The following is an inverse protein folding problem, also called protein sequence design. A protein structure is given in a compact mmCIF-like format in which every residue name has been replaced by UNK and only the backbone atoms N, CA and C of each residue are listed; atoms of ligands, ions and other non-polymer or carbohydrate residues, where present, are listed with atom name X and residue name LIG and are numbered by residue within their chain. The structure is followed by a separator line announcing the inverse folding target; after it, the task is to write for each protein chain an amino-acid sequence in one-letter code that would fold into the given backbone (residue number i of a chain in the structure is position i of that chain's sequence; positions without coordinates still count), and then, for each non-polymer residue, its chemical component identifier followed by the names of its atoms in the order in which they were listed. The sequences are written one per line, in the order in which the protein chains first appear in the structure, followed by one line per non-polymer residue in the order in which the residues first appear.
data_IF_986010282545
#
_entry.id   IF_986010282545
#
_cell.length_a   1.000
_cell.length_b   1.000
_cell.length_c   1.000
_cell.angle_alpha   90.00
_cell.angle_beta   90.00
_cell.angle_gamma   90.00
#
_symmetry.space_group_name_H-M   'P 1'
#
loop_
_entity.id
_entity.type
_entity.pdbx_description
1 polymer ?
#
# COMPACT_ATOMS: atom_id res chain seq x y z
N UNK A 1 -4.06 27.18 22.17
CA UNK A 1 -2.66 26.28 22.26
C UNK A 1 -3.22 25.44 21.23
N UNK A 2 -1.99 25.30 19.85
CA UNK A 2 -2.02 24.31 18.97
C UNK A 2 -1.52 23.05 19.22
N UNK A 3 -2.14 21.91 19.34
CA UNK A 3 -1.55 20.46 19.35
C UNK A 3 -0.04 20.37 18.71
N UNK A 4 0.76 20.24 19.47
CA UNK A 4 2.52 20.17 19.21
C UNK A 4 2.76 18.80 18.26
N UNK A 5 2.01 17.99 18.34
CA UNK A 5 2.00 16.74 17.51
C UNK A 5 1.73 17.03 15.89
N UNK A 6 0.90 17.61 16.09
CA UNK A 6 -0.45 17.52 14.59
C UNK A 6 0.24 19.36 14.07
N UNK A 7 1.15 20.28 14.91
CA UNK A 7 1.81 21.28 14.28
C UNK A 7 3.16 20.47 13.60
N UNK A 8 3.70 19.36 14.26
CA UNK A 8 5.03 18.62 13.55
C UNK A 8 4.46 18.18 12.60
N UNK A 9 4.03 17.21 12.81
CA UNK A 9 3.33 16.59 11.32
C UNK A 9 3.13 17.37 10.05
N UNK A 10 1.94 18.50 10.39
CA UNK A 10 1.83 19.69 9.14
C UNK A 10 3.05 20.57 8.69
N UNK A 11 4.15 20.14 9.41
CA UNK A 11 4.95 21.48 9.14
C UNK A 11 6.43 20.21 8.65
N UNK A 12 5.93 18.79 8.62
CA UNK A 12 7.23 17.45 8.46
C UNK A 12 6.65 17.65 6.60
N UNK A 13 8.04 17.65 6.02
CA UNK A 13 8.36 17.18 4.47
C UNK A 13 8.17 16.33 4.13
N UNK A 14 7.44 15.51 4.28
CA UNK A 14 6.92 14.50 3.08
C UNK A 14 8.18 14.58 1.79
N UNK A 15 9.18 13.75 1.93
CA UNK A 15 10.22 13.85 0.76
C UNK A 15 9.17 13.62 -1.09
N UNK A 16 8.42 12.70 -0.97
CA UNK A 16 7.39 12.64 -2.35
C UNK A 16 7.05 13.88 -2.49
N UNK A 17 6.70 14.92 -1.56
CA UNK A 17 5.98 16.05 -1.80
C UNK A 17 7.29 16.87 -2.35
N UNK A 18 8.01 17.01 -1.69
CA UNK A 18 8.56 18.16 -1.93
C UNK A 18 9.47 17.60 -3.45
N UNK A 19 9.88 16.20 -3.53
CA UNK A 19 10.16 16.13 -5.30
C UNK A 19 9.38 15.99 -6.01
N UNK A 20 7.97 16.21 -6.17
CA UNK A 20 7.15 16.31 -7.22
C UNK A 20 6.65 18.10 -7.07
N UNK A 21 6.89 18.79 -6.01
CA UNK A 21 7.09 19.99 -6.31
C UNK A 21 8.36 20.65 -7.19
N UNK A 22 9.24 20.29 -6.74
CA UNK A 22 10.33 20.07 -7.37
C UNK A 22 10.19 19.85 -9.04
N UNK A 23 9.58 18.88 -9.42
CA UNK A 23 9.31 17.99 -10.73
C UNK A 23 8.10 19.53 -11.46
N UNK A 24 7.06 19.88 -10.70
CA UNK A 24 6.29 20.84 -11.10
C UNK A 24 7.15 21.83 -11.83
N UNK A 25 7.73 22.41 -10.43
CA UNK A 25 8.50 23.89 -10.82
C UNK A 25 9.60 23.15 -11.96
N UNK A 26 10.44 22.44 -12.32
CA UNK A 26 11.19 21.97 -13.63
C UNK A 26 10.17 21.77 -15.00
N UNK A 27 9.21 21.19 -15.08
CA UNK A 27 8.53 21.31 -16.26
C UNK A 27 8.09 22.21 -16.58
N UNK A 28 7.83 23.32 -16.02
CA UNK A 28 7.54 24.87 -16.18
C UNK A 28 8.60 25.30 -17.03
N UNK A 29 10.03 24.92 -16.69
CA UNK A 29 10.81 25.63 -17.16
C UNK A 29 11.55 25.32 -17.97
N UNK A 30 11.31 23.78 -18.55
CA UNK A 30 12.42 22.90 -19.57
C UNK A 30 11.25 22.15 -20.33
N UNK A 31 10.37 21.78 -20.50
CA UNK A 31 8.82 21.20 -20.55
C UNK A 31 9.26 20.02 -19.95
N UNK A 32 7.49 19.19 -20.26
CA UNK A 32 6.83 18.27 -19.51
C UNK A 32 8.06 16.49 -19.47
N UNK A 33 8.24 16.87 -21.08
CA UNK A 33 8.97 15.49 -21.87
C UNK A 33 10.64 15.30 -21.46
N UNK A 34 10.86 16.54 -20.76
CA UNK A 34 12.23 16.47 -20.33
C UNK A 34 12.73 16.17 -18.92
N UNK A 35 11.31 15.93 -18.02
CA UNK A 35 11.74 15.62 -16.77
C UNK A 35 10.93 14.34 -16.62
N UNK A 36 11.78 13.51 -16.00
CA UNK A 36 11.50 11.80 -15.83
C UNK A 36 10.94 11.47 -14.23
N UNK A 37 9.81 12.31 -13.95
CA UNK A 37 9.32 12.24 -12.51
C UNK A 37 8.72 10.88 -12.45
N UNK A 38 9.56 10.16 -11.28
CA UNK A 38 8.91 8.55 -11.08
C UNK A 38 8.88 8.94 -9.63
N UNK A 39 8.82 9.61 -8.66
CA UNK A 39 8.19 10.27 -7.52
C UNK A 39 6.90 9.35 -6.87
N UNK A 40 6.02 9.65 -7.89
CA UNK A 40 4.46 9.94 -7.30
C UNK A 40 3.72 8.49 -7.80
N UNK A 41 3.62 7.31 -6.63
CA UNK A 41 2.95 6.31 -7.25
C UNK A 41 1.29 6.12 -7.56
N UNK A 42 0.94 7.26 -8.57
CA UNK A 42 -0.49 7.53 -9.20
C UNK A 42 -0.66 6.44 -10.24
N UNK A 43 -2.05 5.95 -9.98
CA UNK A 43 -1.76 5.00 -11.88
C UNK A 43 -2.61 5.49 -12.79
N UNK A 44 -1.32 5.88 -13.78
CA UNK A 44 -1.69 6.34 -15.20
C UNK A 44 -2.25 5.24 -16.42
N UNK A 45 -2.79 4.41 -16.06
CA UNK A 45 -3.92 3.03 -17.07
C UNK A 45 -5.34 4.31 -16.26
N UNK A 46 -6.01 4.10 -17.44
CA UNK A 46 -7.83 4.67 -17.38
C UNK A 46 -8.31 4.01 -16.79
N UNK A 47 -9.39 4.18 -15.69
CA UNK A 47 -10.61 3.00 -15.06
C UNK A 47 -10.85 2.10 -16.48
N UNK A 48 -11.01 1.61 -15.96
CA UNK A 48 -12.01 0.34 -17.09
C UNK A 48 -13.57 0.79 -17.06
N UNK A 49 -13.76 0.31 -18.09
CA UNK A 49 -14.98 0.85 -19.29
C UNK A 49 -15.82 0.52 -18.29
N UNK A 50 -15.61 -0.69 -18.03
CA UNK A 50 -17.40 -0.82 -16.92
C UNK A 50 -17.72 -0.26 -16.17
N UNK A 51 -16.69 0.43 -15.38
CA UNK A 51 -16.37 1.55 -14.19
C UNK A 51 -17.09 2.49 -14.60
N UNK A 52 -16.80 3.22 -15.80
CA UNK A 52 -17.30 4.80 -16.16
C UNK A 52 -18.44 4.58 -16.66
N UNK A 53 -19.01 3.39 -17.62
CA UNK A 53 -20.25 3.35 -17.72
C UNK A 53 -21.21 3.02 -17.19
N UNK A 54 -21.49 1.91 -15.67
CA UNK A 54 -21.85 2.11 -14.96
C UNK A 54 -22.14 3.45 -14.05
N UNK A 55 -21.22 4.42 -13.66
CA UNK A 55 -21.38 5.60 -12.89
C UNK A 55 -22.21 6.58 -14.02
N UNK A 56 -22.10 6.28 -15.15
CA UNK A 56 -23.30 7.03 -16.07
C UNK A 56 -24.49 6.59 -15.67
N UNK A 57 -24.80 5.32 -16.01
CA UNK A 57 -26.12 4.30 -15.93
C UNK A 57 -26.65 4.77 -14.02
N UNK A 58 -25.88 4.68 -13.11
CA UNK A 58 -26.41 5.25 -12.12
C UNK A 58 -26.90 6.26 -11.78
N UNK A 59 -26.30 7.43 -12.47
CA UNK A 59 -26.66 9.22 -12.94
C UNK A 59 -27.49 9.20 -13.30
N UNK A 60 -28.02 8.70 -14.49
CA UNK A 60 -29.57 8.76 -15.36
C UNK A 60 -30.22 8.04 -15.02
N UNK A 61 -30.17 6.99 -14.09
CA UNK A 61 -31.50 5.95 -14.06
C UNK A 61 -31.84 5.84 -12.87
N UNK A 62 -31.04 6.23 -11.88
CA UNK A 62 -31.05 5.94 -10.42
C UNK A 62 -31.59 7.45 -9.97
N UNK A 63 -32.79 7.19 -8.83
CA UNK A 63 -33.13 8.37 -7.95
C UNK A 63 -31.81 9.16 -7.13
N UNK A 64 -32.14 10.37 -7.32
CA UNK A 64 -31.12 10.85 -6.69
C UNK A 64 -30.57 11.08 -5.14
N UNK A 65 -31.86 11.28 -4.37
CA UNK A 65 -31.86 10.87 -2.87
C UNK A 65 -30.93 9.19 -2.50
N UNK A 66 -31.53 8.36 -3.27
CA UNK A 66 -31.03 7.15 -3.47
C UNK A 66 -29.49 6.97 -3.12
N UNK A 67 -29.20 7.31 -4.58
CA UNK A 67 -28.24 7.36 -5.00
C UNK A 67 -27.18 8.41 -3.87
N UNK A 68 -27.09 9.35 -3.92
CA UNK A 68 -26.61 10.71 -2.79
C UNK A 68 -26.94 10.33 -1.29
N UNK A 69 -27.79 9.43 -0.82
CA UNK A 69 -28.02 9.84 0.61
C UNK A 69 -27.15 8.51 1.52
N UNK A 70 -26.79 8.83 2.84
CA UNK A 70 -26.29 8.50 3.57
C UNK A 70 -26.41 7.43 3.69
N UNK A 71 -25.27 5.96 3.52
CA UNK A 71 -25.38 4.81 3.53
C UNK A 71 -25.29 4.11 5.26
N UNK A 72 -25.63 2.74 5.81
CA UNK A 72 -25.21 2.36 6.75
C UNK A 72 -23.59 2.86 7.22
N UNK A 73 -22.94 2.74 8.51
CA UNK A 73 -22.07 3.47 9.20
C UNK A 73 -20.61 2.07 8.03
N UNK A 74 -21.12 0.98 8.51
CA UNK A 74 -20.16 -0.23 7.45
C UNK A 74 -20.51 -0.09 5.86
N UNK A 75 -21.56 0.37 5.13
CA UNK A 75 -21.79 0.83 4.02
C UNK A 75 -22.84 0.12 3.55
N UNK A 76 -23.49 0.24 2.33
CA UNK A 76 -24.41 -0.42 1.70
C UNK A 76 -24.62 -1.87 1.84
N UNK A 77 -25.46 -2.28 2.18
CA UNK A 77 -25.14 -4.17 1.55
C UNK A 77 -24.87 -4.62 0.73
N UNK A 78 -25.44 -4.09 0.05
CA UNK A 78 -24.47 -4.55 -2.17
C UNK A 78 -23.42 -4.35 -1.84
N UNK A 79 -23.24 -3.06 -2.21
CA UNK A 79 -21.58 -3.23 -2.20
C UNK A 79 -20.82 -4.32 -1.14
N UNK A 80 -21.14 -4.08 0.54
CA UNK A 80 -20.20 -5.14 1.46
C UNK A 80 -20.84 -6.56 0.81
N UNK A 81 -21.72 -7.07 0.11
CA UNK A 81 -22.19 -8.68 -0.65
C UNK A 81 -20.81 -8.34 -1.83
N UNK A 82 -20.69 -7.41 -2.52
CA UNK A 82 -19.81 -7.53 -3.94
C UNK A 82 -18.30 -8.03 -3.24
N UNK A 83 -17.88 -6.64 -2.37
CA UNK A 83 -16.23 -6.99 -1.48
C UNK A 83 -16.59 -8.59 -0.98
N UNK A 84 -17.10 -8.90 -0.20
CA UNK A 84 -17.12 -10.23 0.03
C UNK A 84 -17.20 -11.18 -0.43
N UNK A 85 -17.84 -11.65 -1.51
CA UNK A 85 -17.78 -12.41 -2.76
C UNK A 85 -16.59 -12.37 -3.37
N UNK A 86 -15.87 -11.32 -3.74
CA UNK A 86 -14.26 -11.51 -4.21
C UNK A 86 -13.22 -11.77 -3.21
N UNK A 87 -13.98 -11.30 -1.97
CA UNK A 87 -12.93 -12.16 -0.61
C UNK A 87 -13.29 -13.53 -0.37
N UNK A 88 -14.44 -14.00 -0.65
CA UNK A 88 -14.93 -15.69 -0.95
C UNK A 88 -13.97 -16.20 -1.81
N UNK A 89 -13.47 -16.00 -3.02
CA UNK A 89 -13.42 -16.88 -3.58
C UNK A 89 -11.93 -16.60 -3.93
N UNK A 90 -10.91 -15.71 -2.80
CA UNK A 90 -9.47 -15.65 -2.53
C UNK A 90 -9.55 -16.57 -1.58
N UNK A 91 -10.48 -16.41 -0.55
CA UNK A 91 -10.34 -17.38 0.61
C UNK A 91 -10.41 -18.77 0.41
N UNK A 92 -11.49 -19.35 -0.70
CA UNK A 92 -12.10 -20.72 -1.04
C UNK A 92 -13.26 -20.87 -0.08
N UNK A 93 -13.57 -20.06 0.47
CA UNK A 93 -14.73 -20.51 1.87
C UNK A 93 -15.68 -19.25 1.74
N UNK A 94 -16.81 -19.12 2.42
CA UNK A 94 -17.36 -18.21 2.25
C UNK A 94 -17.22 -17.32 3.39
N UNK A 95 -17.05 -15.47 2.72
CA UNK A 95 -16.86 -14.83 3.90
C UNK A 95 -18.03 -14.01 3.67
N UNK A 96 -18.67 -13.63 5.12
CA UNK A 96 -20.16 -12.92 5.20
C UNK A 96 -19.84 -11.58 5.28
N UNK A 97 -20.92 -10.87 4.46
CA UNK A 97 -20.99 -9.13 4.28
C UNK A 97 -20.67 -8.78 5.44
N UNK A 98 -21.01 -8.87 6.58
CA UNK A 98 -20.88 -8.23 8.26
C UNK A 98 -19.18 -8.27 7.98
N UNK A 99 -18.61 -8.91 7.77
CA UNK A 99 -17.10 -8.77 7.53
C UNK A 99 -16.63 -7.64 7.37
N UNK A 100 -17.38 -7.10 6.35
CA UNK A 100 -16.63 -5.86 5.34
C UNK A 100 -17.48 -4.91 5.82
N UNK A 101 -16.31 -3.47 6.06
CA UNK A 101 -16.46 -2.54 6.26
C UNK A 101 -15.65 -1.62 5.62
N UNK A 102 -16.99 -0.80 4.62
CA UNK A 102 -16.28 0.65 3.63
C UNK A 102 -15.58 1.79 4.14
N UNK A 103 -14.58 1.54 3.60
CA UNK A 103 -13.89 3.26 3.77
C UNK A 103 -13.26 3.56 3.10
N UNK A 104 -13.15 5.01 3.17
CA UNK A 104 -12.63 5.97 2.26
C UNK A 104 -11.16 5.60 1.43
N UNK A 105 -10.69 4.31 1.56
CA UNK A 105 -9.50 3.62 1.43
C UNK A 105 -8.95 3.65 1.97
N UNK A 106 -7.39 2.66 2.03
CA UNK A 106 -6.59 1.85 2.30
C UNK A 106 -6.11 3.19 3.83
N UNK A 107 -5.83 4.16 3.52
CA UNK A 107 -5.49 4.62 4.49
C UNK A 107 -6.27 5.17 5.50
N UNK A 108 -7.83 5.11 5.38
CA UNK A 108 -8.80 5.44 6.25
C UNK A 108 -8.87 3.79 6.90
N UNK A 109 -8.62 3.14 6.31
CA UNK A 109 -8.86 1.86 7.50
C UNK A 109 -7.60 1.61 7.87
N UNK A 110 -6.66 1.78 7.65
CA UNK A 110 -5.09 1.83 8.48
C UNK A 110 -5.06 2.47 9.99
N UNK A 111 -6.39 3.78 9.48
CA UNK A 111 -6.03 4.63 10.92
C UNK A 111 -7.40 4.23 12.12
N UNK A 112 -8.03 3.56 10.88
CA UNK A 112 -9.60 2.92 11.90
C UNK A 112 -8.84 1.19 12.70
N UNK A 113 -8.41 0.14 12.10
CA UNK A 113 -8.02 -0.86 12.36
C UNK A 113 -6.90 -0.48 13.68
N UNK A 114 -6.06 0.54 12.84
CA UNK A 114 -4.57 0.86 14.29
C UNK A 114 -5.79 1.54 15.69
N UNK A 115 -6.52 2.54 15.60
CA UNK A 115 -7.50 2.72 16.73
C UNK A 115 -8.29 1.74 17.52
N UNK A 116 -8.78 0.83 16.66
CA UNK A 116 -9.97 -0.49 17.35
C UNK A 116 -8.71 -1.35 17.78
N UNK A 117 -7.53 -1.44 17.36
CA UNK A 117 -6.80 -2.70 17.79
C UNK A 117 -5.74 -2.81 18.75
N UNK A 118 -5.30 -1.33 18.80
CA UNK A 118 -3.74 -0.89 19.75
C UNK A 118 -4.80 0.42 21.09
N UNK A 119 -4.28 0.22 21.60
CA UNK A 119 -4.03 0.51 22.95
C UNK A 119 -3.05 1.78 23.33
N UNK A 120 -3.03 3.00 23.92
CA UNK A 120 -1.79 3.47 24.38
C UNK A 120 -0.70 3.38 25.03
N UNK A 121 0.24 3.08 24.61
CA UNK A 121 1.74 2.63 24.86
C UNK A 121 1.88 1.03 24.65
N UNK A 122 1.10 0.33 23.74
CA UNK A 122 1.39 -1.10 23.26
C UNK A 122 1.91 -0.77 21.75
N UNK A 123 2.74 -1.80 21.14
CA UNK A 123 3.64 -1.63 19.93
C UNK A 123 3.30 -2.44 19.13
N UNK A 124 3.18 -1.70 18.14
CA UNK A 124 3.38 -2.34 16.32
C UNK A 124 4.45 -2.49 15.79
N UNK A 125 4.57 -3.81 15.25
CA UNK A 125 5.86 -3.96 14.65
C UNK A 125 5.75 -3.89 12.83
N UNK A 126 6.72 -3.25 12.27
CA UNK A 126 6.41 -3.03 11.07
C UNK A 126 7.32 -3.47 10.10
N UNK A 127 7.55 -3.93 9.17
CA UNK A 127 7.99 -4.61 8.20
C UNK A 127 8.87 -3.77 6.95
N UNK A 128 10.28 -3.30 7.45
CA UNK A 128 10.88 -2.75 6.34
C UNK A 128 11.13 -3.29 4.65
N UNK A 129 10.95 -2.51 3.98
CA UNK A 129 10.70 -1.29 3.66
C UNK A 129 9.05 -1.51 3.54
N UNK A 130 8.90 0.16 4.10
CA UNK A 130 7.28 0.21 4.47
C UNK A 130 6.72 1.28 4.16
N UNK A 131 5.76 1.40 3.80
CA UNK A 131 5.22 2.73 3.26
C UNK A 131 4.48 3.96 4.91
N UNK A 132 5.62 5.20 4.88
CA UNK A 132 5.78 6.31 5.78
C UNK A 132 4.67 6.17 6.83
N UNK A 133 3.27 6.20 6.23
CA UNK A 133 2.45 6.36 7.31
C UNK A 133 1.75 5.45 7.93
N UNK A 134 2.18 4.35 7.74
CA UNK A 134 2.09 3.10 8.78
C UNK A 134 2.73 3.92 10.25
N UNK A 135 3.60 3.90 9.84
CA UNK A 135 4.18 5.00 11.54
C UNK A 135 3.38 6.49 11.90
N UNK A 136 2.62 7.17 11.07
CA UNK A 136 2.30 8.27 11.48
C UNK A 136 0.37 7.17 12.40
N UNK A 137 -0.15 6.22 11.55
CA UNK A 137 -1.08 5.98 11.68
C UNK A 137 -1.05 5.33 13.23
N UNK A 138 -0.05 4.82 13.46
CA UNK A 138 0.64 3.90 14.78
C UNK A 138 0.43 4.60 16.29
N UNK A 139 1.33 5.51 15.83
CA UNK A 139 1.82 6.80 16.58
C UNK A 139 0.69 7.51 17.09
N UNK A 140 -0.35 7.68 15.89
CA UNK A 140 -1.77 8.49 16.12
C UNK A 140 -2.20 7.96 17.09
N UNK A 141 -2.28 6.76 16.85
CA UNK A 141 -3.60 5.59 18.04
C UNK A 141 -2.22 5.50 19.40
N UNK A 142 -1.54 5.56 19.56
CA UNK A 142 -0.42 5.77 20.89
C UNK A 142 0.51 4.64 20.78
N UNK A 143 0.64 4.28 20.19
CA UNK A 143 1.40 2.80 19.62
C UNK A 143 3.13 3.34 19.95
N UNK A 144 4.17 2.47 20.10
CA UNK A 144 5.37 2.69 20.00
C UNK A 144 5.90 1.61 18.39
N UNK A 145 6.39 2.41 17.45
CA UNK A 145 6.50 1.86 16.92
C UNK A 145 8.41 0.84 16.49
N UNK A 146 8.15 -0.80 16.54
CA UNK A 146 9.52 -1.17 16.00
C UNK A 146 9.23 -2.09 14.61
N UNK A 147 10.50 -1.43 13.89
CA UNK A 147 11.06 -2.09 12.69
C UNK A 147 11.48 -3.02 12.55
N UNK A 148 11.12 -4.24 11.60
CA UNK A 148 11.69 -4.83 11.45
C UNK A 148 12.51 -4.85 10.57
N UNK A 149 13.84 -5.32 10.32
CA UNK A 149 14.57 -4.48 8.43
C UNK A 149 14.02 -5.75 7.54
N UNK A 150 14.73 -5.55 6.51
CA UNK A 150 14.55 -7.09 5.40
C UNK A 150 16.07 -7.76 5.62
N UNK A 151 15.98 -9.09 5.16
CA UNK A 151 17.12 -9.80 5.28
C UNK A 151 18.04 -9.93 4.11
N UNK A 152 17.85 -9.43 3.50
CA UNK A 152 18.26 -9.50 2.01
C UNK A 152 17.76 -8.50 0.88
N UNK A 153 18.05 -8.68 -0.33
CA UNK A 153 18.10 -7.78 -1.14
C UNK A 153 16.65 -8.49 -2.58
N UNK A 154 16.09 -9.56 -1.86
CA UNK A 154 14.98 -10.59 -1.83
C UNK A 154 13.51 -9.34 -0.81
N UNK A 155 13.82 -8.66 0.04
CA UNK A 155 12.78 -7.42 1.02
C UNK A 155 12.20 -8.39 1.58
N UNK A 156 12.46 -9.67 2.13
CA UNK A 156 11.69 -10.45 2.62
C UNK A 156 12.29 -9.90 4.42
N UNK A 157 11.55 -10.02 4.94
CA UNK A 157 11.77 -9.81 6.75
C UNK A 157 12.73 -10.27 7.15
N UNK A 158 13.76 -10.04 7.90
CA UNK A 158 14.80 -10.82 8.92
C UNK A 158 14.19 -11.34 10.06
N UNK A 159 13.96 -12.94 9.71
CA UNK A 159 12.95 -13.73 10.70
C UNK A 159 13.89 -13.28 12.22
N UNK A 160 14.88 -13.31 12.67
CA UNK A 160 15.21 -12.98 14.01
C UNK A 160 14.81 -11.76 15.00
N UNK A 161 15.07 -10.54 13.68
CA UNK A 161 14.26 -9.82 14.21
C UNK A 161 12.73 -9.04 14.31
N UNK A 162 12.10 -10.01 13.27
CA UNK A 162 10.87 -10.30 13.27
C UNK A 162 10.22 -10.77 15.07
N UNK A 163 11.01 -12.17 14.98
CA UNK A 163 10.87 -12.99 16.60
C UNK A 163 10.94 -11.56 17.90
N UNK A 164 12.27 -11.39 17.48
CA UNK A 164 12.46 -9.81 18.63
C UNK A 164 11.64 -9.03 19.11
N UNK A 165 11.16 -8.42 17.77
CA UNK A 165 9.75 -7.46 18.08
C UNK A 165 8.55 -8.19 18.85
N UNK A 166 8.53 -9.56 18.19
CA UNK A 166 7.14 -10.12 18.90
C UNK A 166 7.48 -10.57 20.13
N UNK A 167 8.52 -10.97 20.81
CA UNK A 167 8.83 -11.29 21.93
C UNK A 167 9.11 -9.91 22.94
N UNK A 168 8.87 -8.39 22.50
CA UNK A 168 9.02 -7.15 22.85
C UNK A 168 7.23 -7.51 23.51
N UNK A 169 6.19 -7.97 22.75
CA UNK A 169 5.15 -7.73 22.88
C UNK A 169 4.04 -6.93 22.26
N UNK A 170 4.44 -7.12 20.58
CA UNK A 170 3.71 -6.09 20.30
C UNK A 170 1.83 -6.86 19.91
N UNK A 171 1.14 -5.90 19.73
CA UNK A 171 -0.32 -5.77 19.63
C UNK A 171 -0.53 -5.95 18.21
N UNK A 172 0.10 -5.87 17.16
CA UNK A 172 -0.19 -5.69 16.02
C UNK A 172 1.04 -5.90 15.24
N UNK A 173 0.66 -6.72 14.10
CA UNK A 173 2.25 -6.33 13.12
C UNK A 173 1.68 -6.07 11.64
N UNK A 174 1.77 -4.95 11.05
CA UNK A 174 1.84 -4.48 9.84
C UNK A 174 2.56 -4.87 8.83
N UNK A 175 2.06 -5.69 7.36
CA UNK A 175 2.63 -6.21 6.14
C UNK A 175 1.97 -5.69 4.70
N UNK A 176 2.57 -5.10 3.93
CA UNK A 176 2.20 -4.69 2.78
C UNK A 176 3.00 -5.71 1.83
N UNK A 177 2.24 -6.44 0.90
CA UNK A 177 2.10 -7.32 -0.36
C UNK A 177 1.49 -7.56 -1.40
N UNK A 178 1.39 -6.81 -2.47
CA UNK A 178 2.98 -6.50 -2.97
C UNK A 178 3.39 -4.81 -2.38
N UNK A 179 4.54 -5.04 -2.70
CA UNK A 179 5.36 -4.30 -1.24
C UNK A 179 5.38 -2.60 -2.18
N UNK A 180 4.77 -1.76 -1.21
CA UNK A 180 5.40 -0.32 -1.64
C UNK A 180 6.40 -0.01 -0.28
N UNK A 181 7.56 0.53 -0.98
CA UNK A 181 8.50 0.79 -2.35
C UNK A 181 9.13 -0.71 -3.07
N UNK A 182 9.04 -1.45 -2.68
CA UNK A 182 10.32 -2.41 -3.33
C UNK A 182 9.82 -3.25 -4.51
N UNK A 183 8.36 -3.26 -4.73
CA UNK A 183 7.49 -4.69 -5.23
C UNK A 183 7.34 -5.77 -5.37
N UNK A 184 8.69 -6.37 -4.02
CA UNK A 184 8.41 -7.17 -3.20
C UNK A 184 7.10 -8.01 -3.01
N UNK A 185 6.83 -9.41 -3.10
CA UNK A 185 5.56 -10.21 -2.27
C UNK A 185 6.38 -11.05 -1.52
N UNK A 186 5.56 -10.66 -0.39
CA UNK A 186 5.75 -12.18 0.97
C UNK A 186 5.56 -13.20 0.39
N UNK A 187 6.52 -14.34 0.59
CA UNK A 187 6.37 -15.56 0.16
C UNK A 187 5.75 -16.53 1.30
N UNK A 188 4.58 -17.23 0.79
CA UNK A 188 4.07 -18.27 1.65
C UNK A 188 4.61 -19.11 2.81
N UNK A 189 6.34 -19.34 2.54
CA UNK A 189 6.81 -19.78 3.40
C UNK A 189 7.48 -19.00 4.24
N UNK A 190 7.29 -17.65 4.46
CA UNK A 190 7.53 -16.61 5.00
C UNK A 190 6.65 -16.06 5.75
N UNK A 191 5.37 -16.05 5.43
CA UNK A 191 4.04 -15.83 5.82
C UNK A 191 3.88 -17.28 6.96
N UNK A 192 4.27 -18.43 6.62
CA UNK A 192 3.93 -19.78 7.84
C UNK A 192 4.98 -19.50 8.71
N UNK A 193 6.17 -18.53 8.96
CA UNK A 193 7.31 -18.52 9.47
C UNK A 193 6.55 -17.72 10.37
N UNK A 194 6.18 -16.68 10.10
CA UNK A 194 5.90 -15.60 10.61
C UNK A 194 4.35 -16.26 11.62
N UNK A 195 3.41 -16.70 11.06
CA UNK A 195 2.37 -17.79 12.02
C UNK A 195 2.78 -18.14 13.44
N UNK A 196 3.93 -19.12 12.67
CA UNK A 196 4.38 -20.12 13.92
C UNK A 196 4.83 -19.14 14.61
N UNK A 197 5.38 -18.07 14.72
CA UNK A 197 6.17 -16.89 15.82
C UNK A 197 5.15 -16.57 16.47
N UNK A 198 4.25 -15.85 15.54
CA UNK A 198 2.75 -15.42 16.18
C UNK A 198 2.04 -16.23 17.69
N UNK A 199 1.86 -17.75 16.47
CA UNK A 199 1.26 -18.78 17.84
C UNK A 199 1.47 -18.36 18.97
N UNK A 200 2.80 -18.43 18.61
CA UNK A 200 3.97 -19.50 20.42
C UNK A 200 3.57 -18.17 21.25
N UNK A 201 3.40 -16.94 20.67
CA UNK A 201 3.91 -15.60 21.14
C UNK A 201 2.39 -15.78 22.00
N UNK A 202 1.52 -15.96 21.23
CA UNK A 202 -0.09 -15.85 21.65
C UNK A 202 -0.45 -16.70 22.68
N UNK A 203 0.17 -17.92 22.56
CA UNK A 203 0.02 -18.95 23.50
C UNK A 203 0.63 -18.62 24.81
N UNK A 204 1.77 -18.24 25.02
CA UNK A 204 2.77 -17.63 25.66
C UNK A 204 2.13 -16.40 26.74
N UNK A 205 1.81 -15.33 25.89
CA UNK A 205 1.38 -14.06 26.75
C UNK A 205 -0.33 -14.73 26.72
N UNK A 206 -0.91 -15.19 26.26
CA UNK A 206 -2.46 -15.27 26.48
C UNK A 206 -3.27 -14.06 25.77
N UNK A 207 -2.64 -13.45 24.73
CA UNK A 207 -3.03 -12.13 23.79
C UNK A 207 -3.09 -12.27 22.79
N UNK A 208 -4.04 -11.51 21.97
CA UNK A 208 -3.80 -11.71 20.75
C UNK A 208 -3.04 -10.80 19.72
N UNK A 209 -2.63 -11.25 18.77
CA UNK A 209 -1.47 -10.45 18.53
C UNK A 209 -2.43 -10.50 16.68
N UNK A 210 -2.65 -9.06 16.42
CA UNK A 210 -3.33 -8.75 14.76
C UNK A 210 -2.40 -8.43 13.84
N UNK A 211 -2.48 -9.03 12.72
CA UNK A 211 -1.40 -9.33 11.62
C UNK A 211 -2.86 -8.38 10.36
N UNK A 212 -2.36 -7.32 10.30
CA UNK A 212 -2.74 -5.85 9.52
C UNK A 212 -2.40 -6.34 8.11
N UNK A 213 -2.57 -6.62 7.05
CA UNK A 213 -2.69 -6.94 5.97
C UNK A 213 -3.40 -6.07 4.71
N UNK A 214 -2.30 -4.76 4.76
CA UNK A 214 -2.29 -3.99 3.62
C UNK A 214 -1.93 -3.94 2.31
N UNK A 215 -3.31 -4.43 1.12
CA UNK A 215 -3.38 -4.78 -0.07
C UNK A 215 -3.76 -4.41 -1.02
N UNK A 216 -3.05 -2.79 -1.01
CA UNK A 216 -3.91 -2.22 -2.39
C UNK A 216 -3.33 -2.39 -3.68
N UNK A 217 -2.35 -3.33 -3.54
CA UNK A 217 -2.12 -3.97 -5.00
C UNK A 217 -2.11 -5.31 -5.47
N UNK A 218 -2.52 -6.18 -4.91
CA UNK A 218 -2.79 -7.62 -4.80
C UNK A 218 -3.02 -8.31 -6.11
N UNK A 219 -3.90 -7.08 -7.19
CA UNK A 219 -4.26 -7.39 -8.22
C UNK A 219 -2.84 -7.17 -9.65
N UNK A 220 -2.48 -6.29 -8.63
CA UNK A 220 -1.51 -5.65 -9.79
C UNK A 220 0.31 -6.64 -9.54
N UNK A 221 0.33 -7.78 -9.85
CA UNK A 221 1.05 -9.08 -10.12
C UNK A 221 1.57 -9.41 -11.38
N UNK A 222 3.02 -10.05 -11.65
CA UNK A 222 3.41 -10.30 -13.08
C UNK A 222 3.86 -11.68 -13.03
N UNK A 223 3.72 -12.17 -14.23
CA UNK A 223 4.08 -13.49 -14.49
C UNK A 223 2.87 -14.23 -13.77
N UNK A 224 3.44 -15.58 -13.16
CA UNK A 224 2.99 -16.25 -12.80
C UNK A 224 3.11 -16.42 -11.00
N UNK A 225 2.94 -15.48 -10.38
CA UNK A 225 3.25 -15.02 -8.88
C UNK A 225 2.04 -14.73 -8.17
N UNK A 226 1.32 -15.76 -7.43
CA UNK A 226 0.47 -15.42 -6.72
C UNK A 226 0.30 -14.82 -5.56
N UNK A 227 -0.74 -13.73 -4.96
CA UNK A 227 -0.28 -13.32 -3.92
C UNK A 227 -1.22 -14.36 -2.51
N UNK A 228 -0.21 -14.90 -1.63
CA UNK A 228 -1.56 -15.38 -0.83
C UNK A 228 -2.46 -14.84 0.31
N UNK A 229 -3.42 -15.29 0.29
CA UNK A 229 -4.52 -15.61 0.93
C UNK A 229 -4.06 -15.50 2.78
N UNK A 230 -3.60 -14.16 3.20
CA UNK A 230 -2.86 -14.04 4.78
C UNK A 230 -4.11 -15.06 5.60
N UNK A 231 -5.24 -14.46 5.61
CA UNK A 231 -6.07 -15.29 6.50
C UNK A 231 -6.07 -16.99 7.02
N UNK A 232 -5.65 -17.30 5.50
CA UNK A 232 -5.58 -18.59 5.45
C UNK A 232 -4.47 -19.48 6.14
N UNK A 233 -3.49 -18.42 6.29
CA UNK A 233 -1.96 -18.71 6.91
C UNK A 233 -2.10 -18.38 8.40
N UNK A 234 -2.73 -17.08 8.74
CA UNK A 234 -2.50 -16.48 10.19
C UNK A 234 -4.01 -16.06 10.17
N UNK A 235 -4.88 -16.74 11.10
CA UNK A 235 -6.36 -16.37 10.96
C UNK A 235 -6.72 -15.22 11.81
N UNK A 236 -5.48 -14.64 12.89
CA UNK A 236 -6.22 -13.08 13.46
C UNK A 236 -5.53 -11.91 12.27
N UNK A 237 -6.06 -12.37 11.17
CA UNK A 237 -5.48 -11.13 10.09
C UNK A 237 -6.53 -10.31 9.86
N UNK A 238 -6.45 -8.97 10.00
CA UNK A 238 -7.48 -7.88 9.61
C UNK A 238 -6.70 -7.40 8.09
N UNK A 239 -7.80 -7.59 7.12
CA UNK A 239 -7.35 -6.86 5.71
C UNK A 239 -7.93 -5.52 5.63
N UNK A 240 -6.69 -4.46 5.00
CA UNK A 240 -6.83 -3.42 4.54
C UNK A 240 -6.83 -3.66 3.72
N UNK A 241 -8.21 -2.83 2.08
CA UNK A 241 -8.30 -3.09 0.76
C UNK A 241 -8.35 -1.37 0.52
N UNK A 242 -7.78 -1.47 -0.67
CA UNK A 242 -8.31 -0.18 -1.43
C UNK A 242 -8.73 -0.32 -2.90
N UNK A 243 -9.50 0.32 -3.82
CA UNK A 243 -9.48 0.05 -4.84
C UNK A 243 -8.93 1.05 -5.84
N UNK A 244 -8.20 2.04 -4.98
CA UNK A 244 -7.27 3.07 -5.42
C UNK A 244 -6.38 2.42 -7.04
N UNK A 245 -5.93 1.33 -6.86
CA UNK A 245 -5.20 0.61 -7.88
C UNK A 245 -5.45 0.23 -8.44
N UNK A 246 -6.37 -0.72 -8.41
CA UNK A 246 -7.19 -1.87 -9.14
C UNK A 246 -7.78 -1.66 -9.88
N UNK A 247 -8.79 -0.46 -9.48
CA UNK A 247 -9.42 0.13 -10.79
C UNK A 247 -9.24 1.44 -10.69
N UNK A 248 -7.91 2.20 -10.78
CA UNK A 248 -7.75 3.44 -10.93
C UNK A 248 -8.46 4.50 -10.97
N UNK A 249 -8.63 4.36 -9.33
CA UNK A 249 -9.60 5.43 -8.80
C UNK A 249 -9.14 6.33 -7.65
N UNK A 250 -7.64 6.33 -7.41
CA UNK A 250 -6.78 6.76 -6.22
C UNK A 250 -7.83 8.08 -5.75
N UNK A 251 -8.62 8.95 -6.75
CA UNK A 251 -9.27 10.35 -6.05
C UNK A 251 -10.50 10.00 -5.15
N UNK A 252 -11.35 8.64 -5.73
CA UNK A 252 -12.62 8.51 -5.57
C UNK A 252 -13.20 7.76 -3.90
N UNK A 253 -11.30 7.55 -3.26
CA UNK A 253 -11.76 6.92 -2.09
C UNK A 253 -12.52 6.33 -1.56
N UNK A 254 -12.08 4.80 -1.94
CA UNK A 254 -12.81 3.88 -1.99
C UNK A 254 -12.29 2.93 -1.62
N UNK A 255 -12.36 1.89 -0.19
CA UNK A 255 -11.91 0.78 -0.28
C UNK A 255 -12.38 0.29 1.10
N UNK A 256 -11.86 -1.17 2.22
CA UNK A 256 -12.59 -2.11 3.25
C UNK A 256 -11.54 -2.36 4.28
N UNK A 257 -12.37 -2.43 5.33
CA UNK A 257 -11.53 -3.54 6.18
C UNK A 257 -12.59 -4.48 6.24
N UNK A 258 -11.85 -6.02 5.72
CA UNK A 258 -12.10 -6.99 5.92
C UNK A 258 -11.96 -7.32 7.51
N UNK A 259 -12.95 -8.42 8.29
CA UNK A 259 -12.70 -9.26 9.62
C UNK A 259 -13.11 -10.45 9.66
N UNK A 260 -12.54 -11.39 8.83
CA UNK A 260 -12.49 -12.49 8.81
C UNK A 260 -13.40 -13.39 9.73
N UNK A 261 -14.28 -14.56 9.50
CA UNK A 261 -15.02 -15.30 10.73
C UNK A 261 -13.74 -16.31 11.05
N UNK A 262 -12.60 -16.28 10.62
CA UNK A 262 -11.41 -17.16 11.58
C UNK A 262 -10.94 -16.13 12.96
N UNK A 263 -10.47 -15.12 12.51
CA UNK A 263 -10.35 -14.07 13.40
C UNK A 263 -11.12 -14.15 15.19
N UNK A 264 -10.27 -14.50 15.55
CA UNK A 264 -10.77 -14.47 17.19
C UNK A 264 -11.60 -13.37 17.47
N UNK A 265 -12.83 -13.63 18.04
CA UNK A 265 -14.01 -12.97 19.10
C UNK A 265 -14.16 -11.13 17.58
N UNK A 266 -14.16 -12.53 16.76
CA UNK A 266 -14.77 -11.36 15.33
C UNK A 266 -15.90 -10.27 15.09
N UNK A 267 -16.94 -10.79 16.01
CA UNK A 267 -18.00 -10.12 16.32
C UNK A 267 -17.48 -8.30 16.94
N UNK A 268 -16.48 -8.91 18.17
CA UNK A 268 -16.73 -7.96 19.10
C UNK A 268 -15.52 -6.71 17.99
N UNK A 269 -14.45 -7.60 17.24
CA UNK A 269 -13.08 -6.60 16.66
C UNK A 269 -13.91 -6.44 15.56
N UNK A 270 -14.90 -6.31 15.01
CA UNK A 270 -16.07 -5.42 14.06
C UNK A 270 -16.45 -4.55 14.34
N UNK A 271 -17.24 -4.86 15.92
CA UNK A 271 -17.71 -3.86 16.76
C UNK A 271 -16.74 -2.35 17.09
N UNK A 272 -15.59 -3.04 17.32
CA UNK A 272 -14.41 -1.99 17.79
C UNK A 272 -14.21 -1.26 16.44
N UNK A 273 -14.02 -2.08 15.13
CA UNK A 273 -13.49 -1.04 14.07
C UNK A 273 -14.80 0.01 13.31
N UNK A 274 -15.70 -0.43 13.90
CA UNK A 274 -17.49 0.18 13.69
C UNK A 274 -17.22 1.36 14.88
N UNK A 275 -16.35 1.42 15.88
CA UNK A 275 -16.70 2.29 17.06
C UNK A 275 -15.28 3.17 16.50
N UNK A 276 -14.43 2.92 16.08
CA UNK A 276 -12.95 3.44 15.58
C UNK A 276 -13.32 4.48 14.20
N UNK A 277 -13.96 3.66 13.37
CA UNK A 277 -14.46 4.61 12.56
C UNK A 277 -15.55 5.79 12.58
N UNK A 278 -16.18 5.63 13.86
CA UNK A 278 -17.15 6.93 14.42
C UNK A 278 -16.70 7.60 15.03
N UNK A 279 -15.30 7.13 15.91
CA UNK A 279 -14.77 7.98 16.84
C UNK A 279 -13.36 8.91 16.11
N UNK A 280 -13.02 8.52 14.64
CA UNK A 280 -12.59 9.42 13.85
C UNK A 280 -13.36 10.13 13.01
N UNK A 281 -14.41 10.05 12.85
CA UNK A 281 -15.36 10.68 12.09
C UNK A 281 -15.35 9.77 10.42
N UNK A 282 -15.14 9.15 10.31
CA UNK A 282 -14.99 8.07 8.99
C UNK A 282 -16.91 7.27 9.04
N UNK A 283 -17.85 8.32 9.01
CA UNK A 283 -18.85 7.31 9.14
C UNK A 283 -19.58 6.75 8.25
N UNK A 284 -18.87 6.81 6.95
CA UNK A 284 -19.52 6.08 6.13
C UNK A 284 -18.82 6.18 4.63
N UNK A 285 -18.01 5.10 3.80
CA UNK A 285 -17.66 5.78 2.44
C UNK A 285 -18.33 6.67 1.62
N UNK A 286 -17.83 7.25 0.34
CA UNK A 286 -18.49 7.83 -0.45
C UNK A 286 -19.99 6.45 -1.30
N UNK A 287 -21.62 7.42 -1.00
CA UNK A 287 -22.24 6.68 -1.78
C UNK A 287 -22.45 6.19 -3.09
N UNK A 288 -22.08 7.42 -3.61
CA UNK A 288 -21.96 6.54 -5.48
C UNK A 288 -20.69 5.60 -5.39
N UNK A 289 -19.85 5.86 -5.06
CA UNK A 289 -18.67 4.51 -4.74
C UNK A 289 -19.65 3.34 -4.63
N UNK A 290 -19.83 3.67 -3.81
CA UNK A 290 -20.32 1.75 -3.03
C UNK A 290 -21.95 1.73 -3.87
N UNK A 291 -22.27 2.27 -4.67
CA UNK A 291 -23.08 1.91 -5.56
C UNK A 291 -22.60 1.36 -7.29
N UNK A 292 -21.84 2.09 -7.07
CA UNK A 292 -20.45 1.32 -8.63
C UNK A 292 -19.87 0.31 -7.85
N UNK A 293 -19.68 -0.02 -6.99
CA UNK A 293 -18.87 -1.04 -6.39
C UNK A 293 -19.58 -2.40 -6.52
N UNK A 294 -21.00 -2.29 -6.49
CA UNK A 294 -21.97 -3.02 -6.30
C UNK A 294 -21.86 -3.79 -7.47
N UNK A 295 -21.73 -3.17 -8.61
CA UNK A 295 -21.68 -4.05 -9.81
C UNK A 295 -19.88 -4.28 -10.42
N UNK A 296 -19.26 -3.78 -9.96
CA UNK A 296 -17.85 -3.63 -10.79
C UNK A 296 -17.08 -4.17 -9.77
N UNK A 297 -16.82 -4.96 -8.23
CA UNK A 297 -16.20 -5.38 -7.58
C UNK A 297 -15.11 -6.43 -8.24
N UNK A 298 -15.53 -6.85 -9.19
CA UNK A 298 -15.15 -8.05 -10.21
C UNK A 298 -14.28 -7.98 -11.52
N UNK A 299 -14.38 -6.19 -11.14
CA UNK A 299 -13.59 -5.51 -12.32
C UNK A 299 -12.07 -5.90 -12.35
N UNK A 300 -11.36 -6.21 -12.72
CA UNK A 300 -9.94 -6.43 -12.96
C UNK A 300 -8.94 -5.58 -13.65
N UNK A 301 -7.77 -4.84 -13.17
CA UNK A 301 -6.99 -3.91 -14.04
C UNK A 301 -6.54 -4.64 -15.14
N UNK A 302 -6.17 -3.23 -16.35
CA UNK A 302 -5.25 -3.65 -17.19
C UNK A 302 -3.81 -3.22 -17.09
N UNK A 303 -2.87 -4.28 -16.92
CA UNK A 303 -1.41 -4.29 -16.13
C UNK A 303 -0.68 -4.35 -17.04
N UNK A 304 -1.21 -3.84 -18.66
CA UNK A 304 -0.12 -4.58 -19.47
C UNK A 304 1.13 -3.39 -19.98
N UNK A 305 0.89 -2.10 -19.76
CA UNK A 305 1.43 -0.91 -19.65
C UNK A 305 2.56 -0.72 -18.49
N UNK A 306 2.41 -1.26 -17.32
CA UNK A 306 3.16 -1.61 -15.89
C UNK A 306 3.88 -2.57 -16.04
N UNK A 307 3.63 -3.84 -16.87
CA UNK A 307 4.58 -4.63 -17.15
C UNK A 307 5.36 -4.39 -18.05
N UNK A 308 5.26 -3.82 -19.24
CA UNK A 308 6.06 -3.48 -20.33
C UNK A 308 7.03 -2.37 -20.05
N UNK A 309 6.60 -1.40 -18.83
CA UNK A 309 7.29 -0.36 -18.47
C UNK A 309 8.59 -0.99 -17.49
N UNK A 310 8.00 -1.98 -16.28
CA UNK A 310 8.59 -2.66 -15.64
C UNK A 310 9.81 -3.31 -15.91
N UNK A 311 9.47 -4.39 -17.27
CA UNK A 311 10.40 -5.09 -17.68
C UNK A 311 11.09 -4.02 -18.45
N UNK A 312 10.82 -2.97 -19.54
CA UNK A 312 11.66 -1.96 -19.73
C UNK A 312 12.77 -1.18 -18.90
N UNK A 313 12.24 -0.83 -18.02
CA UNK A 313 13.41 -0.18 -16.88
C UNK A 313 13.92 -1.10 -16.04
N UNK A 314 13.62 -2.00 -15.81
CA UNK A 314 14.75 -3.58 -14.45
C UNK A 314 15.35 -3.86 -15.76
N UNK A 315 15.49 -3.92 -17.22
CA UNK A 315 15.97 -4.91 -17.95
C UNK A 315 17.71 -3.82 -18.12
N UNK A 316 16.94 -2.47 -18.29
CA UNK A 316 17.75 -1.52 -18.84
C UNK A 316 18.52 -1.00 -17.77
N UNK A 317 17.97 -0.61 -16.34
CA UNK A 317 18.85 -0.33 -15.33
C UNK A 317 20.09 -1.94 -14.82
N UNK A 318 19.76 -2.62 -15.08
CA UNK A 318 19.99 -3.58 -14.43
C UNK A 318 21.57 -3.90 -15.48
N UNK A 319 21.17 -3.78 -17.01
CA UNK A 319 22.21 -4.40 -18.36
C UNK A 319 23.00 -2.92 -18.06
N UNK A 320 22.56 -1.47 -17.46
CA UNK A 320 23.41 -0.55 -16.88
C UNK A 320 24.42 -1.37 -15.92
N UNK A 321 24.21 -2.43 -14.98
CA UNK A 321 24.92 -2.32 -14.13
C UNK A 321 24.89 -2.00 -12.41
N UNK A 322 22.79 -0.93 -12.23
CA UNK A 322 22.36 -0.63 -11.24
C UNK A 322 21.69 -2.05 -11.19
N UNK A 323 21.86 -2.22 -9.28
CA UNK A 323 21.66 -3.71 -8.57
C UNK A 323 20.15 -2.84 -7.91
N UNK A 324 19.31 -3.45 -8.43
CA UNK A 324 17.80 -3.52 -8.69
C UNK A 324 16.68 -4.36 -7.88
N UNK A 325 16.17 -4.79 -7.31
CA UNK A 325 15.01 -5.24 -6.42
C UNK A 325 13.96 -5.91 -7.38
N UNK A 326 14.05 -6.92 -8.76
CA UNK A 326 12.78 -7.34 -9.45
C UNK A 326 11.77 -7.04 -8.48
N UNK A 327 10.95 -6.38 -9.08
CA UNK A 327 9.49 -6.43 -8.57
C UNK A 327 8.20 -7.32 -9.29
N UNK A 328 8.12 -8.15 -8.36
CA UNK A 328 7.02 -9.11 -8.65
C UNK A 328 5.26 -8.51 -8.64
N UNK A 329 5.56 -7.69 -7.93
CA UNK A 329 4.07 -6.66 -7.87
C UNK A 329 4.06 -5.41 -7.63
N UNK A 330 3.14 -4.50 -7.56
CA UNK A 330 2.78 -3.18 -7.40
C UNK A 330 3.20 -2.32 -8.96
N UNK A 331 3.73 -1.04 -8.85
CA UNK A 331 4.39 -0.41 -10.08
C UNK A 331 5.67 0.60 -9.33
N UNK A 332 6.46 -0.02 -8.06
CA UNK A 332 7.76 0.42 -8.00
C UNK A 332 8.92 -0.13 -8.23
N UNK A 333 9.91 0.06 -8.11
CA UNK A 333 11.52 -0.59 -9.11
C UNK A 333 12.29 0.46 -7.94
N UNK A 334 13.03 -0.59 -6.84
CA UNK A 334 14.10 -0.37 -5.87
C UNK A 334 15.10 -0.24 -5.84
N UNK A 335 15.93 0.23 -6.23
CA UNK A 335 17.11 0.73 -6.78
C UNK A 335 18.46 1.09 -5.74
N UNK A 336 19.61 -0.10 -5.58
CA UNK A 336 20.40 0.47 -4.83
C UNK A 336 21.36 1.59 -5.10
N UNK A 337 21.76 2.42 -4.22
CA UNK A 337 22.07 3.58 -4.30
C UNK A 337 23.80 2.58 -4.80
N UNK A 338 24.18 2.83 -5.72
CA UNK A 338 25.78 2.66 -6.23
C UNK A 338 26.82 3.41 -5.45
N UNK A 339 28.05 2.67 -5.26
CA UNK A 339 29.31 2.61 -4.55
C UNK A 339 29.37 3.13 -3.31
N UNK A 340 28.35 2.69 -2.39
CA UNK A 340 27.85 3.24 -0.97
C UNK A 340 27.15 4.60 -0.88
N UNK A 341 27.20 5.17 -1.94
CA UNK A 341 26.27 6.54 -1.84
C UNK A 341 24.95 6.20 -0.60
N UNK A 342 24.53 7.19 0.39
CA UNK A 342 23.66 7.21 0.51
C UNK A 342 22.07 7.58 -0.40
N UNK A 343 21.18 7.18 0.36
CA UNK A 343 20.07 7.12 -0.91
C UNK A 343 19.51 8.80 -1.32
N UNK A 344 20.14 9.91 -0.19
CA UNK A 344 19.78 11.19 -0.85
C UNK A 344 20.58 11.63 -1.48
N UNK A 345 22.02 11.34 -1.66
CA UNK A 345 23.22 11.92 -2.53
C UNK A 345 22.64 10.74 -3.83
N UNK A 346 22.35 9.50 -4.23
CA UNK A 346 21.87 9.15 -5.12
C UNK A 346 21.05 9.91 -5.92
N UNK A 347 19.90 10.34 -5.29
CA UNK A 347 18.87 10.73 -5.93
C UNK A 347 19.30 12.19 -6.29
N UNK A 348 19.81 13.04 -5.61
CA UNK A 348 20.54 14.31 -5.50
C UNK A 348 21.53 14.13 -6.98
N UNK A 349 22.28 12.78 -7.35
CA UNK A 349 22.58 12.67 -8.44
C UNK A 349 21.89 12.64 -9.53
N UNK A 350 20.57 11.86 -9.40
CA UNK A 350 20.27 11.52 -10.42
C UNK A 350 19.22 12.62 -11.07
N UNK A 351 18.79 13.97 -10.30
CA UNK A 351 18.29 14.93 -10.77
C UNK A 351 18.78 16.02 -11.30
N UNK A 352 20.64 15.69 -11.48
CA UNK A 352 20.99 16.22 -12.25
C UNK A 352 20.36 16.18 -13.80
N UNK A 353 20.36 14.39 -13.97
CA UNK A 353 20.04 14.24 -15.54
C UNK A 353 18.58 14.14 -15.55
N UNK A 354 17.44 15.24 -14.92
CA UNK A 354 16.00 15.33 -14.54
C UNK A 354 15.40 13.93 -14.03
N UNK A 355 15.78 13.30 -13.73
CA UNK A 355 15.60 11.58 -12.66
C UNK A 355 15.36 12.45 -11.60
N UNK A 356 13.82 11.92 -11.53
CA UNK A 356 13.15 12.13 -9.71
C UNK A 356 12.51 11.20 -8.99
N UNK A 357 13.73 10.53 -8.28
CA UNK A 357 13.51 9.44 -7.45
C UNK A 357 13.21 9.60 -5.74
N UNK A 358 12.76 8.69 -5.36
CA UNK A 358 12.40 8.69 -3.40
C UNK A 358 13.21 8.33 -3.09
N UNK A 359 13.88 9.17 -2.23
CA UNK A 359 15.26 8.13 -1.46
C UNK A 359 14.85 7.07 -0.24
N UNK A 360 15.05 6.48 0.07
CA UNK A 360 14.62 5.16 0.98
C UNK A 360 14.61 5.42 2.45
N UNK A 361 15.24 6.27 2.86
CA UNK A 361 15.23 6.68 4.63
C UNK A 361 13.99 6.46 5.07
N UNK A 362 13.12 7.30 4.58
CA UNK A 362 11.15 7.07 5.17
C UNK A 362 11.04 5.96 5.15
N UNK A 363 11.04 4.94 4.41
CA UNK A 363 10.73 3.75 3.95
C UNK A 363 11.62 2.65 5.29
N UNK A 364 12.13 3.39 6.36
CA UNK A 364 13.24 2.50 6.76
C UNK A 364 14.22 1.54 6.44
N UNK A 365 14.88 1.60 5.50
CA UNK A 365 15.87 1.14 4.68
C UNK A 365 16.83 2.16 3.91
N UNK A 366 17.80 2.32 4.39
CA UNK A 366 19.02 3.14 3.85
C UNK A 366 19.48 2.78 2.60
N UNK A 367 19.93 3.58 1.45
CA UNK A 367 20.88 3.10 0.48
C UNK A 367 20.24 2.37 -0.71
N UNK A 368 18.92 3.30 -0.64
CA UNK A 368 18.23 2.71 -1.81
C UNK A 368 17.40 3.45 -2.19
N UNK A 369 16.67 3.71 -3.55
CA UNK A 369 16.04 5.11 -4.51
C UNK A 369 14.78 4.15 -4.92
N UNK A 370 13.39 4.01 -4.90
CA UNK A 370 12.02 4.06 -5.19
C UNK A 370 12.14 5.12 -6.54
N UNK A 371 11.46 4.21 -7.45
CA UNK A 371 11.27 4.56 -9.19
C UNK A 371 9.81 3.88 -8.97
N UNK A 372 8.83 4.86 -9.20
CA UNK A 372 7.29 4.31 -9.71
C UNK A 372 7.02 4.92 -10.93
N UNK A 373 6.97 3.04 -11.60
CA UNK A 373 7.18 3.13 -13.02
C UNK A 373 5.78 3.13 -13.72
N UNK A 374 4.74 3.68 -12.85
CA UNK A 374 3.60 4.34 -13.55
C UNK A 374 3.44 5.44 -14.03
N UNK A 375 4.15 5.37 -15.35
CA UNK A 375 4.20 6.71 -16.06
C UNK A 375 3.70 6.00 -17.36
N UNK A 376 3.64 7.32 -18.37
CA UNK A 376 3.73 6.46 -20.00
C UNK A 376 4.89 5.77 -20.15
N UNK A 377 4.39 4.42 -21.29
CA UNK A 377 5.60 3.97 -22.00
C UNK A 377 6.92 5.18 -22.26
N UNK A 378 6.26 6.28 -23.11
CA UNK A 378 7.13 7.23 -23.66
C UNK A 378 8.16 7.65 -22.74
N UNK A 379 7.66 8.22 -21.23
CA UNK A 379 8.39 8.62 -20.53
C UNK A 379 9.41 7.53 -19.78
N UNK A 380 8.97 5.96 -19.62
CA UNK A 380 10.04 4.90 -19.38
C UNK A 380 11.03 4.87 -20.49
N UNK A 381 10.64 5.21 -21.49
CA UNK A 381 12.02 4.99 -22.73
C UNK A 381 12.86 6.26 -22.77
N UNK A 382 12.11 7.31 -22.56
CA UNK A 382 13.13 8.31 -22.84
C UNK A 382 13.62 8.97 -21.72
N UNK A 383 13.76 8.35 -20.70
CA UNK A 383 14.65 8.43 -19.68
C UNK A 383 15.36 7.20 -19.26
N UNK A 384 15.57 6.46 -20.52
CA UNK A 384 16.66 5.41 -20.54
C UNK A 384 18.07 6.00 -21.17
N UNK A 385 18.43 7.24 -21.54
CA UNK A 385 19.61 7.85 -22.26
C UNK A 385 20.02 8.89 -20.91
N UNK A 386 18.98 9.13 -19.84
CA UNK A 386 19.77 10.14 -18.87
C UNK A 386 20.14 8.84 -17.82
N UNK A 387 19.46 7.89 -17.72
CA UNK A 387 20.35 6.87 -16.91
C UNK A 387 21.23 5.95 -17.18
N UNK A 388 21.66 6.32 -18.53
CA UNK A 388 22.61 5.59 -19.07
C UNK A 388 24.24 7.02 -18.34
N UNK A 389 23.72 8.75 -18.63
CA UNK A 389 24.50 9.20 -18.05
C UNK A 389 24.61 9.14 -16.26
N UNK A 390 23.68 8.54 -15.83
CA UNK A 390 23.96 8.35 -14.81
C UNK A 390 24.75 7.43 -14.37
N UNK A 391 24.68 6.11 -14.99
CA UNK A 391 25.72 4.72 -14.60
C UNK A 391 26.93 5.62 -15.15
N UNK A 392 27.09 6.45 -16.30
CA UNK A 392 28.36 6.85 -16.62
C UNK A 392 29.67 7.25 -15.66
N UNK A 393 28.57 8.38 -15.14
CA UNK A 393 28.78 9.29 -13.48
C UNK A 393 29.50 8.19 -12.43
N UNK A 394 29.05 6.98 -12.52
CA UNK A 394 29.17 5.94 -11.07
C UNK A 394 29.93 5.13 -12.11
N UNK A 395 30.79 5.00 -13.12
CA UNK A 395 31.21 4.41 -13.95
C UNK A 395 30.88 2.81 -14.04
N UNK A 396 29.75 2.67 -13.82
CA UNK A 396 28.86 1.77 -14.17
C UNK A 396 29.22 0.89 -15.86
#
# INVERSE_FOLDING_TARGET
MIAKKMLALGKSDSAIRAIAAYGDARRSEIGSENVFDFSIGNPNVPTPEKVKNTLIELLQNEESLALHGYTAAPGAMTARKAAAAQESKRAGYDIPAESIYLTSGASSSLSIVMSALVSEGEKVAVLAPFFPEYKVFAENAGAEVLIVPPAGDDMQPFMAAFENAVEQGVAAVIINSPNNPSGAILSEQTLRVMSKILRAAQEEKGKSIYLIADEPYRELVYGDVEVPFVPNIYPNTIVCYSYSKSLSLPGERLGYIMVPPCVKDSAEVFAAVCGAGRALGYVCAPSLMQHMLAQCADVRPDITSYAKNRDTLYDALSGMGFDCVKPDGAFYLFIKAPKGDSAGEFCEKAKKFEILLVPSDSFGVAGYARLAYCVSEKTAENSLPAFRKLAEEYGL
#
